data_IF_004468686931
#
_entry.id   IF_004468686931
#
_cell.length_a   1.000
_cell.length_b   1.000
_cell.length_c   1.000
_cell.angle_alpha   90.00
_cell.angle_beta   90.00
_cell.angle_gamma   90.00
#
_symmetry.space_group_name_H-M   'P 1'
#
loop_
_entity.id
_entity.type
_entity.pdbx_description
1 polymer ?
#
# COMPACT_ATOMS: atom_id res chain seq x y z
N UNK A 1 8.27 16.48 11.59
CA UNK A 1 8.23 15.94 10.14
C UNK A 1 8.39 16.99 9.09
N UNK A 2 9.35 17.84 7.87
CA UNK A 2 8.73 18.82 7.17
C UNK A 2 8.30 18.06 5.62
N UNK A 3 7.81 18.90 5.08
CA UNK A 3 6.91 19.00 4.13
C UNK A 3 8.11 18.03 2.96
N UNK A 4 9.47 18.44 2.75
CA UNK A 4 10.46 18.11 1.74
C UNK A 4 10.78 16.47 2.22
N UNK A 5 10.74 16.22 3.82
CA UNK A 5 11.21 15.06 4.03
C UNK A 5 9.90 13.94 3.75
N UNK A 6 8.56 14.37 3.63
CA UNK A 6 7.65 13.41 2.93
C UNK A 6 7.63 13.14 2.00
N UNK A 7 7.98 14.09 1.45
CA UNK A 7 8.45 13.79 -0.63
C UNK A 7 9.35 12.80 -0.76
N UNK A 8 10.24 13.35 -0.26
CA UNK A 8 11.69 12.27 -0.22
C UNK A 8 11.35 10.93 0.06
N UNK A 9 10.34 10.61 1.30
CA UNK A 9 9.71 8.99 1.98
C UNK A 9 9.11 8.39 0.77
N UNK A 10 8.51 9.51 0.28
CA UNK A 10 7.44 8.84 -0.52
C UNK A 10 7.76 8.46 -1.96
N UNK A 11 9.54 9.35 -2.55
CA UNK A 11 9.87 8.37 -3.52
C UNK A 11 10.84 7.65 -3.45
N UNK A 12 11.08 7.60 -2.25
CA UNK A 12 12.28 6.31 -2.15
C UNK A 12 11.31 5.18 -2.14
N UNK A 13 10.30 4.96 -1.16
CA UNK A 13 9.39 3.65 -0.96
C UNK A 13 8.98 3.52 -2.83
N UNK A 14 8.64 4.39 -3.78
CA UNK A 14 7.96 4.38 -4.84
C UNK A 14 8.70 3.75 -5.80
N UNK A 15 10.44 4.31 -5.42
CA UNK A 15 11.11 3.61 -6.77
C UNK A 15 11.50 2.25 -6.13
N UNK A 16 11.76 2.00 -4.71
CA UNK A 16 11.78 0.67 -3.88
C UNK A 16 11.65 -0.43 -4.83
N UNK A 17 9.93 -0.02 -4.07
CA UNK A 17 9.01 -1.02 -4.47
C UNK A 17 8.70 -1.68 -6.05
N UNK A 18 8.56 -0.40 -6.69
CA UNK A 18 8.79 -0.62 -8.27
C UNK A 18 9.67 -1.24 -8.53
N UNK A 19 10.86 -1.20 -7.77
CA UNK A 19 12.13 -1.69 -8.46
C UNK A 19 11.97 -3.51 -8.04
N UNK A 20 11.77 -3.70 -6.64
CA UNK A 20 11.38 -5.02 -6.63
C UNK A 20 10.27 -5.99 -7.46
N UNK A 21 9.49 -5.37 -7.73
CA UNK A 21 8.12 -5.82 -8.56
C UNK A 21 8.77 -6.77 -9.69
N UNK A 22 9.77 -5.19 -10.26
CA UNK A 22 10.19 -5.66 -11.63
C UNK A 22 11.36 -6.43 -11.66
N UNK A 23 11.91 -7.22 -10.65
CA UNK A 23 12.55 -8.43 -10.54
C UNK A 23 11.80 -10.04 -10.28
N UNK A 24 10.58 -9.37 -10.34
CA UNK A 24 10.13 -10.62 -9.83
C UNK A 24 9.82 -10.87 -8.64
N UNK A 25 10.30 -9.91 -7.09
CA UNK A 25 10.08 -9.81 -6.20
C UNK A 25 9.02 -9.80 -5.59
N UNK A 26 8.34 -10.07 -4.39
CA UNK A 26 7.69 -9.35 -3.14
C UNK A 26 8.11 -8.64 -2.00
N UNK A 27 6.75 -7.41 -2.28
CA UNK A 27 6.80 -5.88 -2.03
C UNK A 27 6.71 -6.36 -0.23
N UNK A 28 6.33 -7.62 0.50
CA UNK A 28 6.59 -8.22 1.74
C UNK A 28 6.76 -9.91 1.60
N UNK A 29 7.29 -10.08 2.59
CA UNK A 29 7.52 -11.55 3.02
C UNK A 29 6.54 -11.63 4.18
N UNK A 30 6.62 -11.31 5.39
CA UNK A 30 5.88 -11.91 6.60
C UNK A 30 5.26 -10.75 7.02
N UNK A 31 5.89 -9.46 7.30
CA UNK A 31 5.36 -8.74 8.18
C UNK A 31 3.86 -7.91 7.03
N UNK A 32 3.47 -8.48 6.39
CA UNK A 32 2.16 -7.67 5.93
C UNK A 32 2.08 -6.62 5.05
N UNK A 33 1.44 -6.08 4.90
CA UNK A 33 1.12 -4.84 3.88
C UNK A 33 1.37 -3.26 4.93
N UNK A 34 0.03 -3.31 5.79
CA UNK A 34 -0.17 -1.84 6.43
C UNK A 34 -0.08 -1.06 5.72
N UNK A 35 0.16 0.42 6.67
CA UNK A 35 -0.05 1.46 5.98
C UNK A 35 1.21 1.93 5.32
N UNK A 36 2.34 0.94 5.14
CA UNK A 36 3.86 1.45 4.93
C UNK A 36 3.38 0.89 3.56
N UNK A 37 2.91 -0.35 2.93
CA UNK A 37 2.75 -0.90 1.62
C UNK A 37 1.46 -0.88 1.00
N UNK A 38 0.54 -0.48 1.36
CA UNK A 38 -0.77 -0.80 0.94
C UNK A 38 -1.19 0.15 -0.42
N UNK A 39 -0.39 1.43 -0.68
CA UNK A 39 -0.67 2.33 -2.00
C UNK A 39 -0.06 1.21 -2.79
N UNK A 40 0.80 0.07 -2.66
CA UNK A 40 1.65 -0.66 -3.45
C UNK A 40 1.20 -2.30 -4.04
N UNK A 41 0.23 -2.46 -3.22
CA UNK A 41 -0.44 -3.73 -3.08
C UNK A 41 -1.36 -4.04 -4.38
N UNK A 42 -1.86 -2.75 -5.42
CA UNK A 42 -2.16 -3.06 -6.58
C UNK A 42 -0.84 -3.00 -7.57
N UNK A 43 0.32 -2.39 -7.08
CA UNK A 43 1.78 -2.49 -8.21
C UNK A 43 1.74 -4.20 -7.99
N UNK A 44 1.46 -5.09 -7.12
CA UNK A 44 2.09 -6.47 -6.52
C UNK A 44 1.16 -7.20 -7.49
N UNK A 45 -0.02 -7.27 -7.16
CA UNK A 45 -0.61 -8.05 -7.91
C UNK A 45 -1.46 -7.75 -8.83
N UNK A 46 -1.41 -6.84 -9.52
CA UNK A 46 -1.82 -5.66 -10.86
C UNK A 46 -3.57 -5.56 -10.75
N UNK A 47 -4.43 -5.23 -11.56
CA UNK A 47 -6.08 -5.06 -11.57
C UNK A 47 -6.50 -5.70 -11.29
N UNK A 48 -6.17 -7.23 -11.79
CA UNK A 48 -7.78 -8.20 -11.84
C UNK A 48 -7.52 -8.99 -10.06
N UNK A 49 -6.48 -9.03 -10.17
CA UNK A 49 -6.33 -9.47 -8.43
C UNK A 49 -6.75 -8.50 -7.34
N UNK A 50 -6.34 -7.49 -7.32
CA UNK A 50 -6.80 -6.76 -6.39
C UNK A 50 -8.40 -6.09 -7.24
N UNK A 51 -8.72 -5.97 -7.77
CA UNK A 51 -10.36 -6.34 -7.94
C UNK A 51 -11.14 -7.20 -7.12
N UNK A 52 -10.42 -8.42 -7.29
CA UNK A 52 -11.08 -9.41 -6.48
C UNK A 52 -10.31 -9.28 -4.57
N UNK A 53 -9.22 -8.68 -4.32
CA UNK A 53 -9.24 -7.73 -2.82
C UNK A 53 -10.52 -6.59 -2.36
N UNK A 54 -10.55 -5.91 -3.19
CA UNK A 54 -11.60 -5.03 -3.24
C UNK A 54 -13.21 -5.67 -3.12
N UNK A 55 -13.20 -6.94 -3.62
CA UNK A 55 -15.00 -7.08 -3.68
C UNK A 55 -14.67 -7.77 -2.49
N UNK A 56 -13.84 -9.02 -2.34
CA UNK A 56 -13.73 -9.42 -0.56
C UNK A 56 -14.15 -8.73 0.45
N UNK A 57 -13.42 -7.79 0.02
CA UNK A 57 -13.36 -6.15 1.47
C UNK A 57 -14.70 -6.01 1.42
N UNK A 58 -15.23 -5.77 0.45
CA UNK A 58 -16.81 -5.07 0.40
C UNK A 58 -17.84 -6.42 0.63
N UNK A 59 -17.52 -7.59 0.19
CA UNK A 59 -18.58 -8.53 1.19
C UNK A 59 -18.59 -8.58 2.48
N UNK A 60 -17.16 -8.31 3.17
CA UNK A 60 -17.37 -8.97 4.52
C UNK A 60 -17.53 -7.20 5.17
N UNK A 61 -17.58 -6.54 4.63
CA UNK A 61 -17.23 -4.73 5.12
C UNK A 61 -17.83 -3.92 4.20
N UNK A 62 -19.18 -4.32 3.77
CA UNK A 62 -19.73 -2.86 2.85
C UNK A 62 -19.59 -1.87 3.71
N UNK A 63 -20.00 -1.22 4.77
CA UNK A 63 -19.58 0.07 5.16
C UNK A 63 -17.91 0.71 5.49
N UNK A 64 -17.17 -0.18 5.28
CA UNK A 64 -15.68 0.14 5.37
C UNK A 64 -14.89 0.19 6.59
N UNK A 65 -15.69 0.22 7.59
CA UNK A 65 -15.62 0.20 9.03
C UNK A 65 -14.15 -0.41 9.88
N UNK A 66 -13.72 -2.00 9.13
CA UNK A 66 -12.88 -2.91 9.44
C UNK A 66 -11.79 -2.36 8.99
N UNK A 67 -10.66 -0.94 9.69
CA UNK A 67 -9.27 -0.84 9.24
C UNK A 67 -9.28 -0.16 7.90
N UNK A 68 -9.67 1.19 7.54
CA UNK A 68 -10.15 1.50 6.07
C UNK A 68 -8.36 2.22 5.66
N UNK A 69 -8.60 1.68 4.42
CA UNK A 69 -7.09 2.28 3.89
C UNK A 69 -5.92 1.54 3.85
N UNK A 70 -5.85 0.08 4.31
CA UNK A 70 -5.36 -0.95 4.71
C UNK A 70 -5.20 -1.88 3.35
N UNK A 71 -4.35 -2.41 3.19
CA UNK A 71 -4.34 -3.37 1.81
C UNK A 71 -5.52 -2.71 0.28
N UNK A 72 -6.37 -2.39 0.86
CA UNK A 72 -7.29 -1.66 -0.02
C UNK A 72 -6.94 -0.02 0.23
N UNK A 73 -6.58 0.76 -1.13
CA UNK A 73 -6.14 2.11 -0.75
C UNK A 73 -6.30 2.90 -2.18
N UNK A 74 -6.39 4.46 -1.69
CA UNK A 74 -6.85 5.26 -2.76
C UNK A 74 -6.23 6.32 -2.25
N UNK A 75 -4.90 6.53 -1.53
CA UNK A 75 -4.56 7.50 -1.25
C UNK A 75 -3.09 6.86 -1.00
N UNK A 76 -1.66 8.09 -1.07
CA UNK A 76 -0.33 7.46 -0.19
C UNK A 76 -0.96 7.24 1.20
N UNK A 77 -0.22 5.95 1.32
CA UNK A 77 -0.02 6.06 3.01
C UNK A 77 1.21 5.79 3.73
N UNK A 78 2.15 5.59 3.31
CA UNK A 78 3.43 5.43 3.77
C UNK A 78 3.84 6.48 4.60
N UNK A 79 3.43 7.80 4.70
CA UNK A 79 3.71 8.68 5.57
C UNK A 79 2.85 9.22 6.44
N UNK A 80 1.51 8.62 6.52
CA UNK A 80 0.38 9.21 7.32
C UNK A 80 0.74 8.93 8.49
N UNK A 81 1.41 8.20 9.06
CA UNK A 81 1.49 8.06 10.49
C UNK A 81 3.14 8.79 11.15
N UNK A 82 4.20 9.10 10.11
CA UNK A 82 5.44 9.12 10.95
C UNK A 82 5.28 10.63 11.48
N UNK A 83 5.45 10.19 13.09
CA UNK A 83 5.74 11.09 13.81
C UNK A 83 7.26 11.03 14.06
N UNK A 84 7.56 12.36 14.40
CA UNK A 84 8.87 12.66 14.84
C UNK A 84 8.74 13.75 16.12
#
# INVERSE_FOLDING_TARGET
>A
MKRKDKRIIQKIASEFFTGVVNMGGSITGEHGDGLARSEFVKLQYGNDIYSIFKQVKHIFDPANILNPGKIISHKSSVTKNLKI
#
